data_IF_803125208478
#
_entry.id   IF_803125208478
#
_cell.length_a   1.000
_cell.length_b   1.000
_cell.length_c   1.000
_cell.angle_alpha   90.00
_cell.angle_beta   90.00
_cell.angle_gamma   90.00
#
_symmetry.space_group_name_H-M   'P 1'
#
loop_
_entity.id
_entity.type
_entity.pdbx_description
1 polymer ?
#
# COMPACT_ATOMS: atom_id res chain seq x y z
N UNK A 1 15.05 -5.98 3.18
CA UNK A 1 14.20 -6.05 4.29
C UNK A 1 13.03 -5.32 4.22
N UNK A 2 13.54 -3.83 4.70
CA UNK A 2 12.27 -2.81 4.48
C UNK A 2 11.58 -2.66 2.98
N UNK A 3 12.37 -2.71 2.33
CA UNK A 3 11.47 -2.86 0.68
C UNK A 3 10.65 -3.91 0.49
N UNK A 4 10.73 -5.07 0.62
CA UNK A 4 9.97 -6.12 0.43
C UNK A 4 8.44 -5.84 1.50
N UNK A 5 8.77 -5.59 2.97
CA UNK A 5 7.38 -5.09 3.44
C UNK A 5 7.08 -3.77 2.93
N UNK A 6 7.15 -3.10 2.52
CA UNK A 6 6.41 -1.85 2.03
C UNK A 6 5.96 -2.18 0.80
N UNK A 7 6.29 -2.68 -0.01
CA UNK A 7 5.51 -3.43 -1.42
C UNK A 7 4.68 -4.22 -0.69
N UNK A 8 4.75 -5.46 0.03
CA UNK A 8 3.58 -6.30 0.18
C UNK A 8 2.44 -5.56 1.31
N UNK A 9 2.86 -4.06 2.28
CA UNK A 9 1.80 -4.08 3.15
C UNK A 9 0.78 -2.99 1.67
N UNK A 10 1.54 -2.40 0.69
CA UNK A 10 0.97 -1.62 -0.55
C UNK A 10 0.54 -2.91 -1.34
N UNK A 11 0.68 -4.14 -1.15
CA UNK A 11 -0.65 -4.59 -2.15
C UNK A 11 -1.61 -5.47 -1.35
N UNK A 12 -1.66 -5.67 -0.03
CA UNK A 12 -2.52 -6.09 0.92
C UNK A 12 -3.70 -5.37 1.70
N UNK A 13 -2.92 -4.37 1.79
CA UNK A 13 -3.44 -3.27 3.20
C UNK A 13 -5.04 -3.11 3.06
N UNK A 14 -5.95 -3.16 1.66
CA UNK A 14 -6.87 -2.62 1.51
C UNK A 14 -7.60 -4.18 1.72
N UNK A 15 -7.41 -5.23 1.73
CA UNK A 15 -8.21 -6.62 2.10
C UNK A 15 -8.56 -6.46 3.42
N UNK A 16 -6.90 -6.61 3.64
CA UNK A 16 -7.27 -6.78 5.31
C UNK A 16 -7.71 -5.98 6.23
N UNK A 17 -7.88 -4.36 5.81
CA UNK A 17 -8.30 -3.29 6.68
C UNK A 17 -10.20 -3.68 6.37
N UNK A 18 -10.25 -4.18 5.98
CA UNK A 18 -12.07 -4.13 6.02
C UNK A 18 -12.36 -5.37 6.82
N UNK A 19 -11.57 -5.86 7.45
CA UNK A 19 -11.81 -7.20 8.33
C UNK A 19 -11.93 -6.76 9.70
N UNK A 20 -11.21 -5.41 9.98
CA UNK A 20 -11.24 -4.61 11.14
C UNK A 20 -11.77 -3.38 11.12
N UNK A 21 -12.83 -3.36 10.13
CA UNK A 21 -13.93 -2.23 10.19
C UNK A 21 -13.12 -0.72 9.41
N UNK A 22 -12.94 -0.42 8.89
CA UNK A 22 -12.24 0.45 8.35
C UNK A 22 -12.33 0.83 7.35
N UNK A 23 -12.60 2.23 6.57
CA UNK A 23 -12.66 2.27 5.14
C UNK A 23 -11.09 1.62 4.43
N UNK A 24 -11.33 1.15 2.97
CA UNK A 24 -10.02 1.27 2.64
C UNK A 24 -9.71 2.20 1.27
N UNK A 25 -8.38 2.16 1.89
CA UNK A 25 -8.06 3.66 0.75
C UNK A 25 -8.26 3.47 -0.69
N UNK A 26 -8.39 4.85 -1.13
CA UNK A 26 -8.84 4.85 -2.38
C UNK A 26 -7.75 4.56 -3.88
N UNK A 27 -8.43 4.10 -4.68
CA UNK A 27 -7.42 3.75 -5.39
C UNK A 27 -6.08 4.49 -5.90
N UNK A 28 -6.60 6.07 -6.39
CA UNK A 28 -5.93 6.98 -6.47
C UNK A 28 -4.45 6.92 -5.31
N UNK A 29 -5.04 7.01 -4.12
CA UNK A 29 -4.10 7.18 -3.35
C UNK A 29 -2.81 5.80 -2.95
N UNK A 30 -3.63 4.43 -3.03
CA UNK A 30 -2.81 3.86 -3.35
C UNK A 30 -1.59 3.79 -4.33
N UNK A 31 -2.45 4.38 -6.19
CA UNK A 31 -1.29 3.91 -6.90
C UNK A 31 -0.38 5.23 -6.37
N UNK A 32 -0.54 6.08 -5.92
CA UNK A 32 0.47 7.34 -5.74
C UNK A 32 1.15 6.68 -4.75
N UNK A 33 0.84 6.02 -3.67
CA UNK A 33 1.77 5.47 -2.70
C UNK A 33 2.86 4.92 -3.34
N UNK A 34 2.27 3.76 -4.58
CA UNK A 34 3.23 2.80 -5.38
C UNK A 34 4.07 3.22 -5.93
N UNK A 35 3.62 4.69 -6.50
CA UNK A 35 4.53 5.05 -7.32
C UNK A 35 6.19 5.90 -6.78
N UNK A 36 5.46 6.69 -5.59
CA UNK A 36 6.29 7.40 -4.75
C UNK A 36 7.14 6.02 -3.95
N UNK A 37 6.82 4.75 -3.59
CA UNK A 37 7.58 3.90 -3.23
C UNK A 37 8.49 3.58 -4.25
N UNK A 38 8.19 3.45 -5.55
CA UNK A 38 9.46 3.33 -7.19
C UNK A 38 10.40 4.38 -7.19
N UNK A 39 9.71 5.89 -6.86
CA UNK A 39 10.90 6.61 -7.05
C UNK A 39 11.85 6.41 -5.88
N UNK A 40 11.47 6.10 -4.74
CA UNK A 40 12.24 5.94 -3.65
C UNK A 40 13.33 5.01 -3.48
N UNK A 41 13.21 3.86 -4.55
CA UNK A 41 14.25 2.54 -4.52
C UNK A 41 14.95 2.91 -5.92
N UNK A 42 14.84 4.11 -6.90
CA UNK A 42 16.27 4.53 -7.47
C UNK A 42 17.22 5.04 -6.41
#
# INVERSE_FOLDING_TARGET
QVAAFINFYLSFMNEEILDVGYFPASEAAVATARQNWLNAMK
#
